data_IF_941844393399
#
_entry.id   IF_941844393399
#
_cell.length_a   1.000
_cell.length_b   1.000
_cell.length_c   1.000
_cell.angle_alpha   90.00
_cell.angle_beta   90.00
_cell.angle_gamma   90.00
#
_symmetry.space_group_name_H-M   'P 1'
#
loop_
_entity.id
_entity.type
_entity.pdbx_description
1 polymer ?
#
# COMPACT_ATOMS: atom_id res chain seq x y z
N UNK A 1 22.97 11.12 -1.03
CA UNK A 1 21.14 11.20 -1.45
C UNK A 1 20.44 11.92 -0.75
N UNK A 2 20.47 13.03 -0.79
CA UNK A 2 19.43 13.76 -0.19
C UNK A 2 17.47 13.25 0.26
N UNK A 3 17.31 13.01 0.97
CA UNK A 3 15.87 12.31 0.96
C UNK A 3 15.06 13.80 1.59
N UNK A 4 14.70 14.31 0.16
CA UNK A 4 13.65 15.81 0.64
C UNK A 4 12.86 15.06 0.86
N UNK A 5 11.99 15.24 2.33
CA UNK A 5 10.70 14.84 2.58
C UNK A 5 10.03 16.01 3.22
N UNK A 6 9.17 16.39 2.57
CA UNK A 6 8.32 17.80 2.84
C UNK A 6 6.96 16.95 2.78
N UNK A 7 6.76 15.78 4.43
CA UNK A 7 5.81 15.79 4.79
C UNK A 7 3.93 15.62 3.95
N UNK A 8 3.96 15.48 2.94
CA UNK A 8 2.57 15.27 2.32
C UNK A 8 2.56 13.79 1.50
N UNK A 9 3.45 13.46 0.63
CA UNK A 9 3.66 12.90 -0.84
C UNK A 9 4.62 11.81 -1.12
N UNK A 10 4.69 11.00 -1.58
CA UNK A 10 5.50 10.00 -1.66
C UNK A 10 5.60 10.24 -3.43
N UNK A 11 6.80 9.98 -3.85
CA UNK A 11 6.77 9.93 -5.62
C UNK A 11 6.04 8.33 -5.82
N UNK A 12 6.33 8.31 -7.03
CA UNK A 12 5.39 6.89 -7.64
C UNK A 12 6.23 5.97 -7.16
N UNK A 13 7.55 6.13 -7.70
CA UNK A 13 8.71 4.97 -7.54
C UNK A 13 8.74 4.85 -6.39
N UNK A 14 9.45 5.94 -4.93
CA UNK A 14 9.31 5.36 -3.49
C UNK A 14 8.18 4.96 -2.98
N UNK A 15 7.04 5.15 -3.52
CA UNK A 15 5.51 4.67 -2.72
C UNK A 15 5.53 3.32 -3.33
N UNK A 16 5.35 2.52 -4.35
CA UNK A 16 5.73 1.26 -5.21
C UNK A 16 6.80 0.58 -4.40
N UNK A 17 8.36 0.80 -4.44
CA UNK A 17 9.68 0.48 -3.73
C UNK A 17 9.02 0.08 -2.13
N UNK A 18 8.52 0.83 -1.25
CA UNK A 18 7.99 0.98 0.08
C UNK A 18 7.35 -0.40 0.43
N UNK A 19 5.82 -0.10 -0.76
CA UNK A 19 4.80 -1.20 -0.87
C UNK A 19 5.12 -2.72 -1.22
N UNK A 20 6.32 -2.56 -1.98
CA UNK A 20 6.73 -4.15 -2.36
C UNK A 20 7.67 -4.33 -0.90
N UNK A 21 8.74 -3.81 -0.48
CA UNK A 21 9.68 -4.33 0.57
C UNK A 21 8.80 -4.23 1.84
N UNK A 22 7.58 -4.00 1.97
CA UNK A 22 6.63 -3.81 3.30
C UNK A 22 6.37 -5.53 3.06
N UNK A 23 5.37 -5.10 1.98
CA UNK A 23 4.80 -6.63 1.84
C UNK A 23 5.23 -8.16 1.62
N UNK A 24 7.11 -7.89 0.95
CA UNK A 24 7.63 -8.71 1.12
C UNK A 24 7.70 -9.35 2.53
N UNK A 25 8.41 -8.20 3.07
CA UNK A 25 8.42 -8.82 4.64
C UNK A 25 7.30 -9.28 5.14
N UNK A 26 6.09 -8.74 5.21
CA UNK A 26 5.26 -9.44 5.93
C UNK A 26 4.66 -11.22 5.13
N UNK A 27 4.77 -11.26 3.69
CA UNK A 27 5.18 -12.76 3.03
C UNK A 27 5.92 -13.39 4.02
N UNK A 28 6.48 -12.74 3.97
CA UNK A 28 8.35 -13.70 5.10
C UNK A 28 7.92 -13.48 6.76
N UNK A 29 6.77 -12.86 7.37
CA UNK A 29 6.61 -13.11 8.73
C UNK A 29 4.65 -13.17 8.54
N UNK A 30 4.26 -14.10 8.18
CA UNK A 30 2.42 -14.36 8.62
C UNK A 30 2.17 -14.01 9.65
N UNK A 31 1.05 -13.26 9.84
CA UNK A 31 0.43 -13.04 11.44
C UNK A 31 0.90 -11.16 11.98
N UNK A 32 2.43 -11.34 11.28
CA UNK A 32 2.66 -9.58 11.72
C UNK A 32 1.72 -8.33 11.42
N UNK A 33 1.76 -7.45 12.15
CA UNK A 33 1.34 -6.01 11.48
C UNK A 33 2.34 -5.03 10.84
N UNK A 34 1.37 -4.34 10.00
CA UNK A 34 2.02 -3.94 9.29
C UNK A 34 3.38 -2.85 9.43
N UNK A 35 2.43 -2.16 10.98
CA UNK A 35 3.65 -1.34 12.15
C UNK A 35 4.64 -2.07 12.60
N UNK A 36 4.48 -3.80 12.72
CA UNK A 36 5.96 -4.25 13.17
C UNK A 36 6.72 -4.32 12.02
N UNK A 37 6.80 -3.33 10.75
CA UNK A 37 8.26 -3.64 9.92
C UNK A 37 9.15 -2.97 10.61
N UNK A 38 10.52 -3.85 10.56
CA UNK A 38 11.49 -3.26 10.69
C UNK A 38 12.16 -2.07 10.40
N UNK A 39 12.07 -1.64 9.07
CA UNK A 39 12.30 -0.36 8.54
C UNK A 39 11.73 1.02 8.84
N UNK A 40 10.54 1.04 9.61
CA UNK A 40 9.78 1.97 9.99
C UNK A 40 10.47 3.07 11.23
N UNK A 41 10.74 3.87 11.66
CA UNK A 41 11.52 4.71 12.31
C UNK A 41 11.10 4.07 13.77
N UNK A 42 9.90 3.96 14.46
CA UNK A 42 9.14 3.79 15.62
C UNK A 42 10.17 2.50 15.93
N UNK A 43 10.69 1.49 15.08
CA UNK A 43 10.81 0.16 15.13
C UNK A 43 12.85 0.41 14.61
N UNK A 44 13.35 1.43 14.84
CA UNK A 44 14.72 1.87 14.97
C UNK A 44 14.72 2.16 12.72
N UNK A 45 14.13 1.37 12.05
CA UNK A 45 14.30 2.24 10.90
C UNK A 45 15.00 3.60 10.40
N UNK A 46 14.85 3.62 9.30
CA UNK A 46 14.67 5.13 8.19
C UNK A 46 13.62 5.73 8.09
N UNK A 47 12.43 4.70 7.52
CA UNK A 47 11.12 5.07 6.52
C UNK A 47 10.14 5.59 7.72
N UNK A 48 9.95 6.98 7.83
CA UNK A 48 9.14 7.25 8.73
C UNK A 48 7.53 6.68 8.50
N UNK A 49 6.96 6.70 9.69
CA UNK A 49 5.68 6.42 9.93
C UNK A 49 4.80 7.44 8.94
N UNK A 50 3.70 6.19 8.49
CA UNK A 50 3.05 6.97 7.02
C UNK A 50 1.30 6.97 7.70
N UNK A 51 0.73 8.34 7.92
CA UNK A 51 -0.37 8.21 7.97
C UNK A 51 -1.82 7.40 7.53
N UNK A 52 -1.34 6.71 6.22
CA UNK A 52 -2.32 6.03 5.87
C UNK A 52 -1.89 4.34 5.62
N UNK A 53 -3.13 3.52 5.33
CA UNK A 53 -2.53 2.49 5.36
C UNK A 53 -1.84 1.28 4.45
N UNK A 54 -1.55 2.39 3.09
CA UNK A 54 -0.78 1.81 2.43
C UNK A 54 0.01 2.80 1.76
N UNK A 55 1.55 2.44 1.65
CA UNK A 55 2.68 3.31 1.23
C UNK A 55 2.41 4.35 -0.10
N UNK A 56 1.39 3.04 -1.11
CA UNK A 56 0.62 3.71 -1.97
C UNK A 56 -0.58 4.84 -1.87
N UNK A 57 -1.38 4.88 -1.03
CA UNK A 57 -2.08 6.07 -0.42
C UNK A 57 -1.19 7.35 -0.40
N UNK A 58 -0.01 7.10 0.70
CA UNK A 58 0.85 7.85 0.32
C UNK A 58 1.68 8.75 -0.63
N UNK A 59 1.13 8.39 -1.78
CA UNK A 59 1.32 8.89 -2.88
C UNK A 59 -0.15 9.21 -3.34
N UNK A 60 -1.02 9.12 -3.15
CA UNK A 60 -2.19 9.81 -3.93
C UNK A 60 -2.18 11.02 -3.12
N UNK A 61 -3.03 12.28 -3.24
CA UNK A 61 -3.34 13.61 -3.16
C UNK A 61 -4.51 13.48 -1.73
N UNK A 62 -4.36 13.33 -0.68
CA UNK A 62 -5.14 13.25 0.48
C UNK A 62 -5.57 14.93 0.65
N UNK A 63 -5.86 15.94 -0.50
CA UNK A 63 -6.69 17.20 0.37
C UNK A 63 -7.93 17.09 -0.53
N UNK A 64 -8.72 17.57 0.79
CA UNK A 64 -10.33 17.37 0.23
C UNK A 64 -10.79 18.59 -0.50
N UNK A 65 -10.56 18.30 -1.92
CA UNK A 65 -10.94 19.88 -2.59
C UNK A 65 -12.12 19.35 -3.41
N UNK A 66 -13.29 19.57 -2.70
CA UNK A 66 -14.36 18.96 -2.85
C UNK A 66 -15.54 17.89 -2.82
N UNK A 67 -16.70 17.63 -3.28
CA UNK A 67 -17.64 16.07 -2.60
C UNK A 67 -16.50 15.02 -4.24
N UNK A 68 -15.95 15.33 -4.53
CA UNK A 68 -15.25 14.26 -5.58
C UNK A 68 -13.87 13.66 -5.03
N UNK A 69 -14.37 12.36 -5.04
CA UNK A 69 -13.67 11.31 -4.07
C UNK A 69 -12.63 10.15 -4.82
N UNK A 70 -12.31 10.68 -5.97
CA UNK A 70 -12.17 9.69 -6.28
C UNK A 70 -10.11 9.65 -6.51
N UNK A 71 -9.61 9.79 -5.23
CA UNK A 71 -8.28 9.65 -5.33
C UNK A 71 -7.38 8.27 -5.49
N UNK A 72 -8.25 7.36 -5.36
CA UNK A 72 -7.96 5.87 -5.65
C UNK A 72 -7.61 5.84 -7.00
N UNK A 73 -8.16 6.27 -7.84
CA UNK A 73 -7.69 6.29 -9.17
C UNK A 73 -6.19 6.48 -9.74
N UNK A 74 -5.83 7.06 -9.22
CA UNK A 74 -4.56 7.70 -8.87
C UNK A 74 -2.93 6.36 -8.47
N UNK A 75 -3.73 5.59 -7.62
CA UNK A 75 -3.09 4.37 -6.83
C UNK A 75 -2.01 3.41 -7.86
N UNK A 76 -0.75 3.56 -7.68
CA UNK A 76 -0.10 2.90 -8.20
C UNK A 76 -0.31 1.53 -8.54
N UNK A 77 -1.15 0.72 -7.83
CA UNK A 77 -1.80 -0.57 -7.75
C UNK A 77 -2.80 -0.34 -8.23
N UNK A 78 -3.99 0.74 -8.72
CA UNK A 78 -5.49 0.43 -8.86
C UNK A 78 -5.69 -0.82 -9.87
N UNK A 79 -5.13 -1.14 -11.11
CA UNK A 79 -5.68 -2.07 -11.91
C UNK A 79 -5.02 -3.50 -11.15
N UNK A 80 -4.27 -3.51 -10.24
CA UNK A 80 -3.99 -5.13 -9.55
C UNK A 80 -5.50 -5.39 -8.84
N UNK A 81 -6.33 -4.37 -8.21
CA UNK A 81 -7.22 -4.98 -7.01
C UNK A 81 -8.42 -5.14 -7.71
N UNK A 82 -8.76 -5.87 -9.03
CA UNK A 82 -9.98 -5.92 -9.63
C UNK A 82 -10.79 -5.00 -9.39
N UNK A 83 -11.13 -4.59 -10.09
CA UNK A 83 -12.02 -2.94 -10.17
C UNK A 83 -13.52 -3.83 -10.54
N UNK A 84 -13.76 -4.68 -10.61
CA UNK A 84 -14.97 -5.48 -10.69
C UNK A 84 -15.97 -5.67 -9.89
N UNK A 85 -15.67 -5.63 -8.70
CA UNK A 85 -16.10 -6.22 -7.87
C UNK A 85 -16.94 -5.17 -7.06
N UNK A 86 -17.96 -5.56 -6.08
CA UNK A 86 -18.63 -4.01 -5.27
C UNK A 86 -18.37 -4.03 -4.28
N UNK A 87 -17.70 -2.67 -3.79
CA UNK A 87 -17.58 -2.79 -2.59
C UNK A 87 -18.71 -2.57 -1.53
N UNK A 88 -18.52 -2.91 -0.04
CA UNK A 88 -19.25 -2.59 0.25
C UNK A 88 -19.45 -1.37 2.06
N UNK A 89 -18.32 -0.55 1.17
CA UNK A 89 -17.80 0.77 2.20
C UNK A 89 -17.49 1.68 1.63
N UNK A 90 -16.58 1.88 0.51
CA UNK A 90 -15.61 2.97 -0.39
C UNK A 90 -15.92 2.39 -1.75
N UNK A 91 -15.70 3.19 -3.03
CA UNK A 91 -14.44 3.28 -3.99
C UNK A 91 -13.38 3.50 -3.89
N UNK A 92 -12.84 2.18 -2.59
CA UNK A 92 -11.75 1.78 -2.52
C UNK A 92 -11.76 0.59 -3.30
N UNK A 93 -10.81 -0.14 -4.28
CA UNK A 93 -10.78 -1.21 -5.33
C UNK A 93 -10.14 -2.10 -4.06
N UNK A 94 -9.20 -1.62 -3.10
CA UNK A 94 -8.66 -2.24 -2.41
C UNK A 94 -9.06 -3.07 -1.43
N UNK A 95 -10.06 -1.94 -1.14
CA UNK A 95 -11.07 -2.58 -0.16
C UNK A 95 -12.31 -3.38 -0.41
N UNK A 96 -12.30 -3.92 -1.37
CA UNK A 96 -14.02 -4.70 -1.93
C UNK A 96 -13.14 -6.46 -1.12
N UNK A 97 -14.29 -7.08 -1.37
CA UNK A 97 -13.95 -8.59 -0.49
C UNK A 97 -13.27 -9.51 -1.38
N UNK A 98 -13.53 -9.44 -2.47
CA UNK A 98 -12.64 -9.86 -3.70
C UNK A 98 -11.00 -9.34 -3.83
N UNK A 99 -10.75 -8.07 -3.22
CA UNK A 99 -9.20 -7.80 -3.20
C UNK A 99 -8.18 -8.77 -2.22
N UNK A 100 -7.08 -9.08 -2.65
CA UNK A 100 -5.90 -9.44 -1.97
C UNK A 100 -5.60 -8.50 -0.88
N UNK A 101 -5.80 -7.43 -0.97
CA UNK A 101 -5.78 -6.49 0.73
C UNK A 101 -6.88 -7.06 2.00
N UNK A 102 -8.11 -7.03 1.04
CA UNK A 102 -8.93 -7.81 2.00
C UNK A 102 -8.83 -9.31 2.61
N UNK A 103 -8.53 -9.82 1.75
CA UNK A 103 -7.98 -10.97 2.40
C UNK A 103 -6.82 -10.87 3.03
N UNK A 104 -6.13 -10.15 3.07
CA UNK A 104 -5.07 -10.15 3.93
C UNK A 104 -5.25 -9.80 5.29
N UNK A 105 -5.92 -8.82 5.35
CA UNK A 105 -6.95 -8.25 6.32
C UNK A 105 -7.46 -9.60 7.47
N UNK A 106 -8.39 -10.17 6.87
CA UNK A 106 -9.54 -11.32 7.48
C UNK A 106 -8.43 -12.50 7.57
N UNK A 107 -7.23 -12.79 6.92
CA UNK A 107 -6.16 -13.46 7.07
C UNK A 107 -5.12 -13.74 7.03
N UNK A 108 -4.49 -12.98 8.02
CA UNK A 108 -2.79 -12.33 7.96
C UNK A 108 -1.97 -13.32 8.12
N UNK A 109 -2.18 -14.77 8.53
CA UNK A 109 -1.21 -15.92 8.44
C UNK A 109 -1.07 -16.48 7.29
N UNK A 110 -2.13 -16.01 6.62
CA UNK A 110 -1.98 -16.66 4.46
C UNK A 110 -0.82 -15.79 3.92
N UNK A 111 0.28 -16.06 3.66
CA UNK A 111 1.17 -15.36 2.93
C UNK A 111 0.73 -15.16 1.56
N UNK A 112 -0.19 -16.15 1.15
CA UNK A 112 -0.49 -15.37 -0.55
C UNK A 112 -0.70 -14.34 -0.69
N UNK A 113 -1.86 -13.52 -0.45
CA UNK A 113 -2.08 -12.61 -0.04
C UNK A 113 -0.87 -11.41 -0.17
N UNK A 114 -0.26 -11.57 0.92
CA UNK A 114 0.46 -10.39 0.92
C UNK A 114 2.00 -10.79 -0.31
N UNK A 115 2.05 -11.67 -0.91
CA UNK A 115 3.04 -12.11 -1.73
C UNK A 115 2.13 -11.76 -2.68
N UNK A 116 1.06 -11.97 -3.29
CA UNK A 116 0.28 -10.96 -4.36
C UNK A 116 0.88 -10.08 -4.79
N UNK A 117 0.25 -9.16 -3.37
CA UNK A 117 0.64 -7.64 -3.54
C UNK A 117 2.13 -6.83 -4.06
N UNK A 118 2.74 -7.59 -2.51
CA UNK A 118 4.45 -7.85 -2.58
C UNK A 118 5.04 -7.79 -4.77
N UNK A 119 4.77 -8.65 -5.48
CA UNK A 119 4.65 -8.94 -6.58
C UNK A 119 3.90 -7.99 -7.46
N UNK A 120 3.00 -7.77 -7.42
CA UNK A 120 1.91 -6.05 -8.26
C UNK A 120 2.94 -5.29 -7.68
N UNK A 121 3.24 -4.52 -6.82
CA UNK A 121 4.19 -3.71 -6.50
C UNK A 121 5.87 -3.63 -7.22
N UNK A 122 6.51 -5.06 -6.98
CA UNK A 122 7.63 -4.82 -7.51
C UNK A 122 7.72 -4.89 -9.27
N UNK A 123 6.40 -5.39 -9.99
CA UNK A 123 6.60 -5.76 -11.02
C UNK A 123 5.72 -4.15 -11.47
N UNK A 124 5.80 -3.07 -11.03
CA UNK A 124 5.15 -2.03 -11.27
C UNK A 124 6.01 -1.02 -11.39
N UNK A 125 7.09 -1.78 -10.21
CA UNK A 125 8.28 -0.50 -9.77
C UNK A 125 9.24 -0.98 -10.82
N UNK A 126 9.59 -1.84 -11.40
CA UNK A 126 10.71 -2.68 -12.45
C UNK A 126 10.37 -1.69 -13.74
N UNK A 127 8.66 -1.64 -14.15
CA UNK A 127 8.68 -0.30 -15.21
C UNK A 127 8.65 0.82 -15.11
N UNK A 128 9.26 1.65 -14.10
CA UNK A 128 9.31 2.77 -13.73
C UNK A 128 11.41 3.27 -14.02
#
# INVERSE_FOLDING_TARGET
MRIEWNGKKLTKKRALFLCWKLWEWLAENPGEEKKAWPHWVCNGGKVKEMTSECPCCQFTPVEPIGEEEDSCLECPLYEFWDTSGESSISDEPCMYESSQFQGWISNKNEPTYSNSIAAAAKRRYEKL
#
